data_IF_213930205938
#
_entry.id   IF_213930205938
#
_cell.length_a   1.000
_cell.length_b   1.000
_cell.length_c   1.000
_cell.angle_alpha   90.00
_cell.angle_beta   90.00
_cell.angle_gamma   90.00
#
_symmetry.space_group_name_H-M   'P 1'
#
loop_
_entity.id
_entity.type
_entity.pdbx_description
1 polymer ?
#
# COMPACT_ATOMS: atom_id res chain seq x y z
N UNK A 1 29.19 18.36 -9.89
CA UNK A 1 28.44 18.10 -8.62
C UNK A 1 27.80 16.90 -8.57
N UNK A 2 27.64 16.27 -7.45
CA UNK A 2 25.82 15.27 -7.61
C UNK A 2 25.09 16.22 -6.99
N UNK A 3 23.93 15.33 -8.14
CA UNK A 3 22.92 15.89 -6.87
C UNK A 3 21.82 14.14 -7.06
N UNK A 4 21.25 14.19 -6.04
CA UNK A 4 19.84 13.24 -5.57
C UNK A 4 19.40 13.40 -6.70
N UNK A 5 18.41 12.00 -7.19
CA UNK A 5 17.32 11.34 -8.01
C UNK A 5 16.74 10.58 -7.14
N UNK A 6 15.51 10.78 -7.71
CA UNK A 6 15.00 9.24 -7.73
C UNK A 6 14.39 8.54 -8.61
N UNK A 7 14.23 7.61 -9.22
CA UNK A 7 13.53 7.22 -10.27
C UNK A 7 12.62 5.75 -10.12
N UNK A 8 11.65 6.01 -10.72
CA UNK A 8 10.31 4.56 -10.36
C UNK A 8 10.24 3.75 -11.63
N UNK A 9 10.15 2.62 -11.45
CA UNK A 9 10.01 1.34 -12.39
C UNK A 9 8.73 0.79 -11.87
N UNK A 10 7.83 0.86 -12.43
CA UNK A 10 6.67 -0.62 -12.65
C UNK A 10 7.61 -2.12 -12.13
N UNK A 11 6.70 -3.03 -10.92
CA UNK A 11 7.17 -4.21 -10.59
C UNK A 11 6.03 -5.24 -11.60
N UNK A 12 6.65 -5.89 -12.75
CA UNK A 12 5.47 -6.49 -13.44
C UNK A 12 5.70 -8.15 -12.81
N UNK A 13 7.16 -8.60 -12.81
CA UNK A 13 7.50 -9.95 -13.02
C UNK A 13 7.29 -10.43 -11.33
N UNK A 14 8.04 -11.89 -11.21
CA UNK A 14 7.66 -12.56 -9.45
C UNK A 14 6.02 -12.57 -9.30
N UNK A 15 4.93 -12.76 -10.33
CA UNK A 15 3.50 -12.75 -9.99
C UNK A 15 3.59 -14.08 -9.04
N UNK A 16 3.13 -13.84 -7.71
CA UNK A 16 2.76 -15.33 -6.51
C UNK A 16 1.78 -16.00 -6.99
N UNK A 17 1.57 -17.37 -6.36
CA UNK A 17 0.60 -17.64 -6.44
C UNK A 17 -0.33 -17.64 -5.52
N UNK A 18 -1.58 -17.72 -5.87
CA UNK A 18 -2.82 -17.47 -5.02
C UNK A 18 -3.27 -17.89 -3.57
N UNK A 19 -2.57 -18.78 -3.05
CA UNK A 19 -2.56 -18.85 -1.87
C UNK A 19 -1.51 -17.43 -1.07
N UNK A 20 -0.67 -16.98 -1.78
CA UNK A 20 0.43 -16.13 -1.35
C UNK A 20 -0.02 -14.77 -1.90
N UNK A 21 -1.22 -14.53 -2.32
CA UNK A 21 -1.20 -13.08 -2.53
C UNK A 21 -2.18 -12.92 -1.50
N UNK A 22 -1.71 -11.20 -1.55
CA UNK A 22 -2.11 -9.67 -0.36
C UNK A 22 -3.49 -10.37 0.23
N UNK A 23 -3.44 -10.73 1.55
CA UNK A 23 -4.48 -10.98 2.52
C UNK A 23 -5.29 -9.49 2.47
N UNK A 24 -6.48 -9.27 3.17
CA UNK A 24 -7.38 -8.01 3.93
C UNK A 24 -5.90 -7.61 4.67
N UNK A 25 -5.68 -8.05 5.87
CA UNK A 25 -4.55 -7.76 6.82
C UNK A 25 -2.98 -7.53 6.57
N UNK A 26 -2.77 -7.73 5.06
CA UNK A 26 -1.48 -6.94 4.44
C UNK A 26 -1.64 -5.38 4.18
N UNK A 27 -2.96 -4.67 3.92
CA UNK A 27 -3.71 -3.65 3.64
C UNK A 27 -3.86 -2.46 4.76
N UNK A 28 -4.90 -3.71 5.96
CA UNK A 28 -5.51 -3.22 6.63
C UNK A 28 -5.18 -3.76 8.02
N UNK A 29 -4.26 -4.07 8.23
CA UNK A 29 -3.10 -4.42 9.35
C UNK A 29 -2.93 -3.57 10.90
N UNK A 30 -2.08 -3.58 11.83
CA UNK A 30 -1.86 -3.06 12.48
C UNK A 30 -0.88 -2.38 12.08
N UNK A 31 0.02 -1.32 12.83
CA UNK A 31 0.85 0.06 12.21
C UNK A 31 2.53 -1.16 12.53
N UNK A 32 3.02 -1.16 11.42
CA UNK A 32 4.25 -2.14 11.18
C UNK A 32 3.68 -3.53 10.44
N UNK A 33 2.72 -3.67 10.52
CA UNK A 33 2.34 -4.92 9.61
C UNK A 33 0.97 -4.60 8.33
N UNK A 34 0.76 -3.32 8.16
CA UNK A 34 0.03 -2.39 6.84
C UNK A 34 1.55 -1.85 6.12
N UNK A 35 1.30 -2.26 4.72
CA UNK A 35 1.95 -1.99 3.80
C UNK A 35 1.52 -0.73 2.74
N UNK A 36 0.25 0.06 2.93
CA UNK A 36 0.05 0.98 2.61
C UNK A 36 -0.19 2.19 3.58
N UNK A 37 0.65 3.30 2.88
CA UNK A 37 0.58 4.44 3.56
C UNK A 37 -0.65 5.41 3.19
N UNK A 38 -1.66 4.89 3.72
CA UNK A 38 -2.98 6.10 3.38
C UNK A 38 -2.74 7.78 3.06
N UNK A 39 -2.68 8.12 4.34
CA UNK A 39 -2.43 9.25 3.96
C UNK A 39 -1.37 9.98 3.01
N UNK A 40 -0.51 9.38 2.62
CA UNK A 40 0.20 9.65 1.04
C UNK A 40 -0.40 9.37 0.01
N UNK A 41 -1.17 8.55 -0.14
CA UNK A 41 -2.29 7.86 -0.91
C UNK A 41 -3.70 8.81 -0.96
N UNK A 42 -3.63 10.05 -0.02
CA UNK A 42 -4.82 11.04 -0.44
C UNK A 42 -6.02 10.47 0.34
N UNK A 43 -5.70 9.07 1.48
CA UNK A 43 -6.97 8.56 2.33
C UNK A 43 -7.16 9.39 3.92
N UNK A 44 -8.22 9.48 3.92
CA UNK A 44 -8.09 10.62 5.93
C UNK A 44 -7.73 9.39 7.07
N UNK A 45 -8.09 8.44 6.49
CA UNK A 45 -7.21 7.15 7.26
C UNK A 45 -7.51 5.76 6.74
N UNK A 46 -7.64 4.86 7.39
CA UNK A 46 -7.66 3.24 6.74
C UNK A 46 -8.86 3.20 6.32
N UNK A 47 -9.56 2.73 5.06
CA UNK A 47 -10.89 2.87 4.42
C UNK A 47 -11.84 2.03 5.11
N UNK A 48 -11.26 0.25 5.82
CA UNK A 48 -12.25 -0.59 6.20
C UNK A 48 -12.78 0.31 7.44
N UNK A 49 -12.00 1.28 8.31
CA UNK A 49 -12.21 1.38 9.09
C UNK A 49 -13.71 2.72 9.22
N UNK A 50 -13.65 3.41 7.84
CA UNK A 50 -14.35 4.54 7.95
C UNK A 50 -15.56 4.25 6.85
N UNK A 51 -15.76 2.91 7.17
CA UNK A 51 -17.00 2.62 6.22
C UNK A 51 -17.43 3.05 4.70
N UNK A 52 -15.96 3.51 3.80
CA UNK A 52 -16.39 3.64 2.34
C UNK A 52 -15.59 4.88 2.34
N UNK A 53 -15.05 4.86 0.92
CA UNK A 53 -14.51 6.20 0.37
C UNK A 53 -15.47 7.35 0.28
N UNK A 54 -16.29 7.60 0.69
CA UNK A 54 -17.42 8.78 -0.12
C UNK A 54 -18.00 8.90 2.04
N UNK A 55 -17.20 9.65 2.40
CA UNK A 55 -17.70 10.01 3.52
C UNK A 55 -17.49 11.85 3.19
#
# INVERSE_FOLDING_TARGET
GFVETEMYWPINHMVVSGEDALSCTDCHGTKGKKRLDWEKLGYSSDPIKLKGRFK
#
